data_IF_307196779129
#
_entry.id   IF_307196779129
#
_cell.length_a   1.000
_cell.length_b   1.000
_cell.length_c   1.000
_cell.angle_alpha   90.00
_cell.angle_beta   90.00
_cell.angle_gamma   90.00
#
_symmetry.space_group_name_H-M   'P 1'
#
loop_
_entity.id
_entity.type
_entity.pdbx_description
1 polymer ?
#
# COMPACT_ATOMS: atom_id res chain seq x y z
N UNK A 1 -2.45 6.76 12.13
CA UNK A 1 -2.34 5.74 11.95
C UNK A 1 -2.35 4.71 10.86
N UNK A 2 -3.27 5.29 9.90
CA UNK A 2 -2.94 5.05 8.57
C UNK A 2 -1.62 5.43 7.66
N UNK A 3 -1.63 6.63 8.15
CA UNK A 3 -0.20 6.93 7.35
C UNK A 3 1.06 6.23 7.89
N UNK A 4 1.33 5.92 9.07
CA UNK A 4 2.07 5.08 9.74
C UNK A 4 2.06 3.53 8.83
N UNK A 5 1.07 3.33 8.81
CA UNK A 5 1.02 1.93 8.24
C UNK A 5 1.18 2.00 6.64
N UNK A 6 0.75 3.31 6.17
CA UNK A 6 1.57 3.53 4.25
C UNK A 6 2.87 3.46 4.41
N UNK A 7 3.22 4.59 5.05
CA UNK A 7 4.90 4.33 5.04
C UNK A 7 5.94 3.58 5.38
N UNK A 8 5.04 2.35 6.53
CA UNK A 8 5.61 0.92 6.95
C UNK A 8 5.70 0.38 5.85
N UNK A 9 5.07 0.11 5.12
CA UNK A 9 4.02 -0.51 3.87
C UNK A 9 5.15 -0.09 3.20
N UNK A 10 5.34 1.01 1.89
CA UNK A 10 6.74 1.29 1.93
C UNK A 10 7.97 1.08 1.66
N UNK A 11 8.45 1.40 3.11
CA UNK A 11 9.63 1.18 3.68
C UNK A 11 9.87 -0.62 3.03
N UNK A 12 8.90 -1.06 4.20
CA UNK A 12 9.17 -2.69 3.97
C UNK A 12 9.23 -3.18 2.60
N UNK A 13 8.53 -2.51 1.09
CA UNK A 13 8.54 -3.15 0.04
C UNK A 13 9.72 -2.66 -1.09
N UNK A 14 10.71 -1.07 -0.25
CA UNK A 14 11.81 -1.05 -0.65
C UNK A 14 12.67 -1.81 0.03
N UNK A 15 12.99 -2.41 0.69
CA UNK A 15 14.05 -2.98 1.87
C UNK A 15 13.68 -4.58 1.31
N UNK A 16 12.62 -5.14 1.34
CA UNK A 16 12.74 -6.35 1.39
C UNK A 16 11.97 -6.59 0.05
N UNK A 17 13.21 -7.18 -0.84
CA UNK A 17 12.75 -8.55 -2.50
C UNK A 17 12.06 -9.44 -2.13
N UNK A 18 11.76 -10.35 -1.39
CA UNK A 18 11.07 -11.28 -1.21
C UNK A 18 9.80 -11.32 -1.26
N UNK A 19 9.29 -10.16 -0.12
CA UNK A 19 8.15 -9.62 -0.06
C UNK A 19 7.12 -8.77 -1.57
N UNK A 20 8.39 -8.52 -2.41
CA UNK A 20 7.90 -8.02 -3.58
C UNK A 20 8.14 -9.28 -4.43
N UNK A 21 8.23 -10.32 -4.59
CA UNK A 21 8.38 -11.60 -5.59
C UNK A 21 7.33 -12.12 -5.15
N UNK A 22 6.57 -12.36 -3.84
CA UNK A 22 5.34 -13.19 -2.84
C UNK A 22 4.13 -12.15 -3.83
N UNK A 23 4.13 -10.86 -3.84
CA UNK A 23 3.28 -10.02 -4.06
C UNK A 23 3.09 -10.09 -5.81
N UNK A 24 4.54 -10.30 -6.43
CA UNK A 24 4.31 -10.21 -7.92
C UNK A 24 3.60 -11.39 -8.25
N UNK A 25 4.07 -12.67 -8.05
CA UNK A 25 3.62 -13.99 -8.33
C UNK A 25 1.62 -14.33 -7.81
N UNK A 26 1.28 -13.08 -6.36
CA UNK A 26 0.17 -13.15 -6.30
C UNK A 26 -0.88 -12.79 -7.16
N UNK A 27 -0.07 -11.95 -8.22
CA UNK A 27 -0.72 -11.16 -9.16
C UNK A 27 -0.75 -11.80 -10.38
N UNK A 28 0.56 -12.41 -10.94
CA UNK A 28 0.73 -13.07 -12.05
C UNK A 28 0.36 -14.91 -11.94
N UNK A 29 0.80 -15.06 -11.22
CA UNK A 29 0.45 -16.58 -11.17
C UNK A 29 -0.71 -17.31 -10.52
N UNK A 30 -1.05 -18.71 -10.60
CA UNK A 30 -2.17 -18.86 -10.35
C UNK A 30 -2.04 -20.32 -9.50
N UNK A 31 -1.78 -20.48 -8.10
CA UNK A 31 -1.53 -21.40 -6.92
C UNK A 31 -2.44 -21.09 -6.03
N UNK A 32 -3.09 -22.09 -5.45
CA UNK A 32 -3.54 -22.62 -4.15
C UNK A 32 -3.05 -21.49 -3.00
N UNK A 33 -1.79 -22.14 -2.68
CA UNK A 33 -1.03 -21.60 -1.93
C UNK A 33 -1.10 -19.78 -1.87
N UNK A 34 -0.86 -19.40 -2.95
CA UNK A 34 -0.99 -17.58 -3.05
C UNK A 34 -2.26 -17.01 -2.95
N UNK A 35 -3.11 -18.07 -3.42
CA UNK A 35 -4.52 -17.32 -3.22
C UNK A 35 -4.72 -17.70 -1.86
N UNK A 36 -4.40 -18.48 -0.45
CA UNK A 36 -4.64 -18.26 0.20
C UNK A 36 -3.67 -17.21 0.86
N UNK A 37 -2.72 -16.62 0.45
CA UNK A 37 -2.02 -16.24 1.19
C UNK A 37 -2.76 -14.60 1.20
N UNK A 38 -3.07 -14.38 -0.19
CA UNK A 38 -3.40 -12.95 -0.16
C UNK A 38 -5.09 -12.90 0.33
N UNK A 39 -5.47 -13.76 0.87
CA UNK A 39 -6.89 -14.27 1.72
C UNK A 39 -6.25 -13.75 2.71
N UNK A 40 -5.76 -14.50 3.50
CA UNK A 40 -4.68 -14.48 4.72
C UNK A 40 -4.19 -12.94 4.47
N UNK A 41 -3.64 -12.00 4.21
CA UNK A 41 -3.44 -10.33 3.98
C UNK A 41 -4.38 -10.04 3.83
N UNK A 42 -5.68 -10.21 3.38
CA UNK A 42 -6.58 -9.34 3.64
C UNK A 42 -7.31 -9.45 5.00
N UNK A 43 -7.72 -10.69 5.66
CA UNK A 43 -8.42 -10.78 6.94
C UNK A 43 -7.25 -10.11 7.51
N UNK A 44 -6.69 -10.11 7.74
CA UNK A 44 -5.38 -9.44 8.49
C UNK A 44 -5.50 -7.65 8.68
N UNK A 45 -5.05 -7.55 7.33
CA UNK A 45 -5.31 -6.06 6.91
C UNK A 45 -6.91 -5.88 7.41
N UNK A 46 -8.17 -6.54 7.82
CA UNK A 46 -9.72 -6.32 7.75
C UNK A 46 -9.94 -6.35 8.93
N UNK A 47 -9.01 -6.67 9.96
CA UNK A 47 -9.00 -6.59 11.43
C UNK A 47 -8.78 -5.00 11.83
N UNK A 48 -7.44 -4.50 10.97
CA UNK A 48 -6.88 -3.11 11.21
C UNK A 48 -8.10 -2.11 10.26
N UNK A 49 -8.73 -2.47 9.62
CA UNK A 49 -9.55 -1.55 8.90
C UNK A 49 -11.04 -1.42 9.44
N UNK A 50 -11.41 -2.79 10.24
CA UNK A 50 -12.69 -2.38 10.87
C UNK A 50 -12.41 -1.65 11.99
N UNK A 51 -11.65 -1.94 13.23
CA UNK A 51 -10.82 -1.30 14.86
C UNK A 51 -10.92 0.30 14.02
N UNK A 52 -10.14 0.74 13.17
CA UNK A 52 -9.30 2.29 12.82
C UNK A 52 -10.46 2.67 11.95
N UNK A 53 -10.73 2.31 10.69
CA UNK A 53 -11.32 3.18 9.67
C UNK A 53 -12.52 3.30 10.63
N UNK A 54 -13.73 1.98 10.08
CA UNK A 54 -15.18 2.08 10.10
C UNK A 54 -15.20 2.54 11.40
N UNK A 55 -15.02 1.89 12.85
CA UNK A 55 -15.29 2.73 13.89
C UNK A 55 -15.39 3.58 14.01
N UNK A 56 -14.21 4.76 13.21
CA UNK A 56 -14.06 6.14 13.83
C UNK A 56 -14.96 7.10 12.66
N UNK A 57 -15.12 5.98 11.20
CA UNK A 57 -15.60 7.29 10.62
C UNK A 57 -17.37 6.80 10.17
N UNK A 58 -17.74 6.14 10.92
CA UNK A 58 -19.15 5.56 10.62
C UNK A 58 -20.08 6.21 10.80
N UNK A 59 -20.11 7.71 11.45
CA UNK A 59 -21.13 9.24 11.66
C UNK A 59 -20.18 10.00 10.62
N UNK A 60 -19.33 9.09 9.84
CA UNK A 60 -19.02 10.37 8.96
C UNK A 60 -19.05 9.70 7.70
N UNK A 61 -19.27 10.99 6.10
CA UNK A 61 -19.63 10.19 4.79
C UNK A 61 -17.98 10.24 4.12
N UNK A 62 -17.11 9.33 4.77
CA UNK A 62 -15.78 9.55 4.50
C UNK A 62 -15.67 7.65 4.54
N UNK A 63 -15.17 8.12 2.60
CA UNK A 63 -14.92 6.78 2.49
C UNK A 63 -13.22 5.67 2.64
N UNK A 64 -13.40 5.80 3.37
CA UNK A 64 -11.51 5.81 4.02
C UNK A 64 -11.17 4.43 3.40
N UNK A 65 -11.76 3.51 3.46
CA UNK A 65 -11.31 1.98 2.74
C UNK A 65 -11.12 2.14 0.91
N UNK A 66 -11.44 2.81 0.40
CA UNK A 66 -11.46 3.35 -0.88
C UNK A 66 -10.05 3.96 -1.13
N UNK A 67 -9.90 5.10 0.14
CA UNK A 67 -8.70 5.51 -0.12
C UNK A 67 -7.85 4.79 0.17
N UNK A 68 -7.90 3.89 1.40
CA UNK A 68 -6.73 3.38 1.85
C UNK A 68 -6.42 2.07 0.36
N UNK A 69 -7.54 1.66 -0.02
CA UNK A 69 -6.89 0.66 -1.42
C UNK A 69 -6.39 1.17 -2.46
N UNK A 70 -6.25 2.78 -2.82
CA UNK A 70 -6.20 3.01 -4.12
C UNK A 70 -4.13 3.17 -3.22
N UNK A 71 -4.11 3.79 -1.98
CA UNK A 71 -2.90 4.24 -2.02
C UNK A 71 -1.94 3.08 -1.65
N UNK A 72 -2.21 2.33 -0.64
CA UNK A 72 -1.56 0.63 -0.87
C UNK A 72 -1.41 -0.22 -2.47
N UNK A 73 -2.74 0.09 -3.38
CA UNK A 73 -2.11 -0.25 -4.12
C UNK A 73 -1.17 0.70 -5.32
N UNK A 74 -0.61 1.94 -5.18
CA UNK A 74 -0.12 2.56 -5.36
C UNK A 74 1.13 2.24 -5.01
N UNK A 75 1.23 2.42 -4.06
CA UNK A 75 2.80 1.80 -3.62
C UNK A 75 3.17 0.57 -3.76
N UNK A 76 2.23 -0.19 -4.15
CA UNK A 76 2.86 -1.73 -4.70
C UNK A 76 2.93 -1.77 -5.89
N UNK A 77 2.30 -0.79 -7.23
CA UNK A 77 2.62 -0.52 -8.42
C UNK A 77 4.45 0.27 -8.29
N UNK A 78 4.16 0.93 -7.88
CA UNK A 78 5.50 1.72 -7.72
C UNK A 78 6.91 1.18 -7.47
N UNK A 79 6.57 0.13 -6.27
CA UNK A 79 7.85 -0.47 -6.05
C UNK A 79 8.18 -1.12 -6.90
N UNK A 80 7.36 -2.33 -7.15
CA UNK A 80 7.41 -3.03 -8.37
C UNK A 80 7.83 -3.07 -9.61
N UNK A 81 7.50 -1.87 -10.54
CA UNK A 81 8.01 -1.59 -11.43
C UNK A 81 9.25 -0.81 -11.59
N UNK A 82 9.61 -0.32 -10.53
CA UNK A 82 10.75 0.09 -10.34
C UNK A 82 12.25 -1.17 -10.21
N UNK A 83 11.66 -1.84 -9.39
CA UNK A 83 12.55 -3.16 -8.88
C UNK A 83 12.78 -4.45 -9.79
N UNK A 84 11.66 -4.19 -10.89
CA UNK A 84 11.54 -5.87 -11.76
C UNK A 84 11.65 -4.86 -12.96
N UNK A 85 11.56 -4.17 -13.42
CA UNK A 85 11.86 -3.21 -14.92
C UNK A 85 12.33 -1.73 -15.04
N UNK A 86 13.27 -1.52 -13.69
CA UNK A 86 13.64 -0.15 -13.59
C UNK A 86 12.92 0.90 -14.29
N UNK A 87 11.38 0.99 -13.92
CA UNK A 87 10.56 1.42 -14.69
C UNK A 87 10.16 2.75 -13.61
N UNK A 88 9.66 3.78 -14.39
CA UNK A 88 9.36 5.20 -13.36
C UNK A 88 7.65 4.90 -13.39
N UNK A 89 7.09 5.47 -12.45
CA UNK A 89 5.82 5.91 -12.46
C UNK A 89 5.83 7.31 -12.27
N UNK A 90 4.81 7.91 -12.98
CA UNK A 90 4.84 9.58 -13.44
C UNK A 90 5.70 10.13 -13.13
N UNK A 91 7.11 9.59 -13.91
CA UNK A 91 8.62 10.45 -13.81
C UNK A 91 9.10 10.06 -12.43
N UNK A 92 8.62 9.31 -11.12
CA UNK A 92 9.39 9.19 -10.05
C UNK A 92 9.35 8.04 -9.88
N UNK A 93 11.46 8.25 -9.42
CA UNK A 93 12.17 6.90 -9.24
C UNK A 93 11.95 6.93 -7.36
N UNK A 94 11.52 5.59 -7.06
CA UNK A 94 11.24 5.61 -6.15
C UNK A 94 12.30 4.48 -5.47
N UNK A 95 13.24 4.53 -6.19
CA UNK A 95 14.52 3.96 -5.44
C UNK A 95 15.37 4.91 -4.48
N UNK A 96 15.07 6.51 -5.06
CA UNK A 96 15.86 7.29 -4.48
C UNK A 96 15.07 8.05 -2.75
N UNK A 97 16.11 8.51 -2.16
CA UNK A 97 15.61 8.88 -0.67
C UNK A 97 14.72 9.76 -0.97
N UNK A 98 14.92 10.37 -1.52
CA UNK A 98 14.30 12.23 -2.09
C UNK A 98 12.98 11.88 -2.18
N UNK A 99 13.08 11.11 -3.00
CA UNK A 99 11.43 10.53 -3.79
C UNK A 99 10.78 9.17 -2.99
N UNK A 100 11.19 8.75 -2.24
CA UNK A 100 10.72 7.80 -0.95
C UNK A 100 10.40 8.70 0.19
N UNK A 101 10.72 9.98 0.74
CA UNK A 101 10.40 10.99 1.47
C UNK A 101 9.32 11.94 1.05
N UNK A 102 9.29 12.67 -0.08
CA UNK A 102 8.14 12.94 -0.97
C UNK A 102 6.95 12.31 -0.98
N UNK A 103 6.91 10.83 -1.34
CA UNK A 103 5.80 10.11 -1.17
C UNK A 103 5.22 10.11 -0.19
N UNK A 104 6.16 9.77 1.31
CA UNK A 104 5.66 9.48 2.72
C UNK A 104 4.63 11.03 2.65
N UNK A 105 5.37 11.98 2.44
CA UNK A 105 4.69 13.32 2.81
C UNK A 105 3.17 13.30 2.17
N UNK A 106 3.56 13.22 1.00
CA UNK A 106 1.97 13.11 0.13
C UNK A 106 0.99 11.82 0.25
N UNK A 107 1.50 10.79 0.42
CA UNK A 107 0.37 9.68 1.62
C UNK A 107 -0.29 10.26 2.93
N UNK A 108 0.48 10.97 3.50
CA UNK A 108 -0.15 11.85 4.57
C UNK A 108 -1.24 12.88 3.99
N UNK A 109 -0.75 13.77 3.28
CA UNK A 109 -1.34 14.63 2.25
C UNK A 109 -3.29 14.25 2.23
N UNK A 110 -2.56 13.17 1.14
CA UNK A 110 -3.76 12.18 0.66
C UNK A 110 -4.51 11.99 1.77
N UNK A 111 -4.28 11.38 2.70
CA UNK A 111 -5.15 10.86 3.80
C UNK A 111 -5.77 11.87 4.87
N UNK A 112 -4.99 13.38 4.98
CA UNK A 112 -5.56 14.12 5.65
C UNK A 112 -6.90 14.98 4.90
N UNK A 113 -6.67 14.57 3.04
CA UNK A 113 -7.94 15.21 2.67
C UNK A 113 -8.77 14.76 2.71
N UNK A 114 -9.27 13.43 2.77
CA UNK A 114 -9.77 12.18 3.25
C UNK A 114 -10.39 12.74 4.66
N UNK A 115 -9.35 13.43 5.38
CA UNK A 115 -10.63 13.33 6.80
C UNK A 115 -11.25 15.07 6.96
N UNK A 116 -10.90 15.65 5.85
CA UNK A 116 -11.77 17.00 6.13
C UNK A 116 -13.14 16.63 5.57
#
# INVERSE_FOLDING_TARGET
>A
MLCSLLEKQLDSLIDDEELRWIISWGVSERSVALEELNQKRELFGEQFLNEIADEYFKDKDIKIRPVAALLIGGIYYMTLIAHTNNGLMCGIDIRKEEAQTEIKKTLKQIVEWAYL
#
